data_IF_257083733771
#
_entry.id   IF_257083733771
#
_cell.length_a   1.000
_cell.length_b   1.000
_cell.length_c   1.000
_cell.angle_alpha   90.00
_cell.angle_beta   90.00
_cell.angle_gamma   90.00
#
_symmetry.space_group_name_H-M   'P 1'
#
loop_
_entity.id
_entity.type
_entity.pdbx_description
1 polymer ?
#
# COMPACT_ATOMS: atom_id res chain seq x y z
N UNK A 1 19.06 3.58 3.39
CA UNK A 1 18.54 2.73 2.56
C UNK A 1 18.03 3.57 1.18
N UNK A 2 18.24 3.38 -0.28
CA UNK A 2 18.37 3.87 -1.37
C UNK A 2 17.62 2.86 -2.19
N UNK A 3 16.30 3.66 -3.08
CA UNK A 3 15.46 3.09 -3.50
C UNK A 3 15.07 3.34 -4.99
N UNK A 4 15.07 3.23 -6.02
CA UNK A 4 14.35 3.48 -7.42
C UNK A 4 13.48 2.40 -8.44
N UNK A 5 14.25 2.20 -9.54
CA UNK A 5 13.83 1.12 -10.12
C UNK A 5 14.85 0.27 -10.84
N UNK A 6 14.45 -0.83 -11.22
CA UNK A 6 15.41 -1.64 -11.71
C UNK A 6 16.64 -0.93 -12.91
N UNK A 7 16.10 -0.42 -13.76
CA UNK A 7 16.63 0.85 -14.97
C UNK A 7 18.06 1.56 -14.11
N UNK A 8 17.63 1.77 -13.02
CA UNK A 8 19.15 2.37 -12.29
C UNK A 8 19.96 1.96 -12.07
N UNK A 9 19.25 0.50 -11.58
CA UNK A 9 20.95 -0.60 -11.02
C UNK A 9 22.24 -0.12 -12.11
N UNK A 10 22.38 -0.61 -13.50
CA UNK A 10 23.26 -0.61 -14.17
C UNK A 10 23.89 0.97 -14.46
N UNK A 11 23.75 1.94 -14.40
CA UNK A 11 23.91 3.16 -14.78
C UNK A 11 23.99 4.28 -13.69
N UNK A 12 22.60 4.54 -13.14
CA UNK A 12 22.48 5.72 -12.38
C UNK A 12 23.10 5.51 -10.86
N UNK A 13 22.83 4.31 -10.37
CA UNK A 13 23.17 3.58 -8.83
C UNK A 13 24.68 3.95 -8.88
N UNK A 14 25.03 3.07 -9.33
CA UNK A 14 26.25 2.50 -10.23
C UNK A 14 27.54 3.60 -10.40
N UNK A 15 26.74 5.26 -10.62
CA UNK A 15 27.54 6.43 -10.73
C UNK A 15 27.42 6.71 -9.36
N UNK A 16 26.28 6.64 -8.81
CA UNK A 16 26.45 7.37 -7.54
C UNK A 16 27.26 6.46 -6.15
N UNK A 17 27.03 5.79 -6.20
CA UNK A 17 28.48 4.59 -5.34
C UNK A 17 29.60 5.30 -5.78
N UNK A 18 30.35 5.29 -6.84
CA UNK A 18 31.59 5.40 -7.36
C UNK A 18 31.34 6.85 -7.16
N UNK A 19 30.82 7.90 -7.07
CA UNK A 19 30.80 9.34 -6.45
C UNK A 19 30.89 9.45 -5.34
N UNK A 20 30.05 9.07 -4.52
CA UNK A 20 30.45 9.52 -3.25
C UNK A 20 31.18 8.12 -2.45
N UNK A 21 31.55 7.22 -3.06
CA UNK A 21 32.33 6.50 -2.18
C UNK A 21 34.00 6.89 -2.29
N UNK A 22 34.10 7.10 -3.81
CA UNK A 22 35.13 8.01 -3.69
C UNK A 22 35.94 9.09 -3.02
N UNK A 23 34.72 10.16 -2.89
CA UNK A 23 35.06 11.10 -2.66
C UNK A 23 34.90 10.97 -0.30
N UNK A 24 34.32 10.46 -0.19
CA UNK A 24 34.10 10.36 0.97
C UNK A 24 35.25 8.87 2.18
N UNK A 25 35.23 8.21 1.37
CA UNK A 25 36.20 6.30 1.52
C UNK A 25 35.73 5.83 2.28
N UNK A 26 33.64 5.87 2.43
CA UNK A 26 32.56 5.05 3.04
C UNK A 26 31.58 4.31 2.07
N UNK A 27 31.13 3.32 2.21
CA UNK A 27 30.10 2.49 1.65
C UNK A 27 28.69 3.92 1.67
N UNK A 28 28.71 3.58 0.43
CA UNK A 28 27.31 4.74 0.21
C UNK A 28 25.91 4.53 0.95
N UNK A 29 25.60 3.11 0.75
CA UNK A 29 23.99 2.86 1.00
C UNK A 29 24.62 1.36 1.61
N UNK A 30 23.76 0.99 2.41
CA UNK A 30 23.50 -0.32 3.30
C UNK A 30 22.42 -1.22 2.85
N UNK A 31 21.64 -0.50 2.04
CA UNK A 31 20.18 -1.37 1.69
C UNK A 31 19.73 -0.61 0.46
N UNK A 32 19.37 -1.55 -0.72
CA UNK A 32 19.14 -0.88 -1.99
C UNK A 32 18.26 -1.96 -2.23
N UNK A 33 17.02 -1.00 -2.75
CA UNK A 33 15.55 -1.25 -2.80
C UNK A 33 15.01 -0.71 -4.08
N UNK A 34 15.06 -1.93 -5.29
CA UNK A 34 14.91 -1.44 -6.38
C UNK A 34 13.25 -2.73 -6.93
N UNK A 35 12.81 -1.54 -7.39
CA UNK A 35 11.20 -2.33 -8.14
C UNK A 35 11.19 -2.08 -9.41
N UNK A 36 10.39 -3.13 -10.03
CA UNK A 36 10.33 -3.48 -11.54
C UNK A 36 9.72 -2.46 -11.55
N UNK A 37 9.14 -2.09 -13.45
CA UNK A 37 8.19 -1.33 -13.94
C UNK A 37 6.88 -1.85 -13.48
N UNK A 38 5.92 -0.98 -13.91
CA UNK A 38 4.70 -0.69 -13.78
C UNK A 38 4.08 -0.87 -16.05
N UNK A 39 3.54 -1.72 -16.17
CA UNK A 39 3.56 -1.68 -17.26
C UNK A 39 1.81 -1.22 -17.26
N UNK A 40 1.02 -1.46 -18.44
CA UNK A 40 -0.34 -0.42 -18.64
C UNK A 40 -0.76 -1.45 -20.37
N UNK A 41 -1.62 -2.18 -19.75
CA UNK A 41 -2.24 -2.74 -20.68
C UNK A 41 -1.37 -3.90 -21.04
N UNK A 42 -0.29 -4.43 -20.99
CA UNK A 42 0.99 -4.96 -21.03
C UNK A 42 1.84 -3.99 -22.20
N UNK A 43 1.94 -2.93 -22.25
CA UNK A 43 2.74 -2.09 -22.61
C UNK A 43 3.55 -0.91 -21.68
N UNK A 44 4.67 -0.85 -21.28
CA UNK A 44 5.58 0.30 -20.89
C UNK A 44 4.64 1.67 -20.82
N UNK A 45 4.57 2.26 -19.91
CA UNK A 45 3.93 3.55 -19.52
C UNK A 45 4.37 4.35 -20.04
N UNK A 46 3.98 5.31 -21.18
CA UNK A 46 4.51 6.66 -22.22
C UNK A 46 3.29 7.26 -22.50
N UNK A 47 4.21 8.74 -22.25
CA UNK A 47 2.80 10.02 -22.77
C UNK A 47 2.81 9.97 -24.50
N UNK A 48 3.92 9.29 -25.19
CA UNK A 48 3.76 8.77 -26.62
C UNK A 48 2.79 8.51 -26.95
N UNK A 49 2.55 6.85 -26.33
CA UNK A 49 1.34 5.85 -26.12
C UNK A 49 -0.16 6.27 -25.98
N UNK A 50 -0.38 7.27 -25.29
CA UNK A 50 -1.43 7.81 -24.67
C UNK A 50 -1.71 7.14 -23.38
N UNK A 51 -1.21 6.13 -22.95
CA UNK A 51 -1.39 5.14 -21.95
C UNK A 51 -0.36 5.60 -20.67
N UNK A 52 -0.79 6.86 -20.50
CA UNK A 52 0.46 7.56 -18.92
C UNK A 52 -0.82 8.19 -18.31
N UNK A 53 -1.30 7.26 -16.91
CA UNK A 53 -2.50 8.01 -16.01
C UNK A 53 -1.71 8.91 -14.71
N UNK A 54 -2.57 9.54 -13.98
CA UNK A 54 -1.99 10.02 -12.84
C UNK A 54 -3.42 9.57 -11.68
N UNK A 55 -3.40 10.18 -10.64
CA UNK A 55 -3.86 9.66 -9.92
C UNK A 55 -5.14 10.10 -10.16
N UNK A 56 -5.16 11.60 -10.72
CA UNK A 56 -6.41 12.56 -11.00
C UNK A 56 -7.45 11.81 -12.35
N UNK A 57 -6.43 11.09 -12.88
CA UNK A 57 -7.13 10.46 -13.79
C UNK A 57 -8.02 8.86 -13.09
N UNK A 58 -7.65 8.49 -12.25
CA UNK A 58 -8.06 7.14 -11.31
C UNK A 58 -9.23 7.70 -10.78
N UNK A 59 -8.87 9.12 -9.70
CA UNK A 59 -10.29 9.65 -9.62
C UNK A 59 -11.26 9.93 -10.57
N UNK A 60 -11.19 11.02 -11.61
CA UNK A 60 -12.06 11.22 -12.14
C UNK A 60 -12.92 9.76 -12.78
N UNK A 61 -12.41 9.00 -12.82
CA UNK A 61 -12.96 7.55 -12.99
C UNK A 61 -13.91 6.33 -11.75
N UNK A 62 -14.07 7.36 -10.48
CA UNK A 62 -14.33 6.83 -9.49
C UNK A 62 -13.58 6.09 -8.36
N UNK A 63 -12.37 5.98 -8.82
CA UNK A 63 -11.40 4.97 -8.05
C UNK A 63 -10.52 6.33 -7.28
N UNK A 64 -10.57 5.43 -5.72
CA UNK A 64 -9.88 6.12 -4.84
C UNK A 64 -8.35 5.64 -5.07
N UNK A 65 -7.29 6.51 -3.87
CA UNK A 65 -5.84 6.10 -4.08
C UNK A 65 -6.02 4.92 -3.40
N UNK A 66 -6.20 4.45 -2.65
CA UNK A 66 -6.21 3.57 -1.89
C UNK A 66 -6.32 2.15 -2.30
N UNK A 67 -7.78 2.67 -3.33
CA UNK A 67 -7.58 1.17 -4.19
C UNK A 67 -6.56 1.05 -5.11
N UNK A 68 -5.87 1.78 -5.94
CA UNK A 68 -4.50 1.72 -6.46
C UNK A 68 -3.71 0.80 -5.53
N UNK A 69 -3.62 1.92 -4.06
CA UNK A 69 -2.26 0.94 -3.07
C UNK A 69 -2.93 -0.14 -3.15
N UNK A 70 -4.44 -0.96 -2.83
CA UNK A 70 -4.19 -2.16 -2.41
C UNK A 70 -3.99 -3.05 -3.91
N UNK A 71 -4.08 -2.71 -4.94
CA UNK A 71 -3.61 -3.55 -6.22
C UNK A 71 -2.05 -3.43 -6.14
N UNK A 72 -1.50 -2.65 -5.53
CA UNK A 72 0.48 -2.73 -5.84
C UNK A 72 0.62 -3.54 -4.24
N UNK A 73 0.09 -4.16 -3.44
CA UNK A 73 0.19 -4.61 -2.74
C UNK A 73 -0.23 -6.41 -2.74
N UNK A 74 -1.06 -6.41 -3.58
CA UNK A 74 -1.35 -7.70 -4.51
C UNK A 74 -0.34 -7.99 -5.21
N UNK A 75 1.11 -7.98 -4.96
CA UNK A 75 2.39 -8.18 -6.45
C UNK A 75 3.46 -7.79 -5.28
N UNK A 76 4.45 -9.06 -5.73
CA UNK A 76 6.03 -8.50 -5.06
C UNK A 76 6.89 -7.21 -5.86
N UNK A 77 7.26 -6.50 -5.28
CA UNK A 77 7.64 -5.33 -6.33
C UNK A 77 8.87 -5.55 -6.76
N UNK A 78 9.12 -6.41 -7.12
CA UNK A 78 10.52 -7.22 -7.74
C UNK A 78 9.61 -7.72 -9.30
N UNK A 79 8.16 -7.59 -8.91
CA UNK A 79 7.23 -8.69 -10.12
C UNK A 79 7.25 -7.44 -10.95
N UNK A 80 7.20 -7.54 -12.35
CA UNK A 80 6.81 -6.42 -13.22
C UNK A 80 4.80 -6.90 -13.03
N UNK A 81 4.51 -5.80 -12.65
CA UNK A 81 2.89 -5.80 -12.66
C UNK A 81 2.30 -4.64 -13.98
N UNK A 82 1.50 -5.43 -13.98
CA UNK A 82 0.38 -4.98 -15.70
C UNK A 82 -0.97 -4.02 -15.09
N UNK A 83 -0.72 -3.31 -15.23
CA UNK A 83 -2.16 -2.53 -14.63
C UNK A 83 -3.20 -2.13 -15.84
N UNK A 84 -4.14 -2.34 -15.75
CA UNK A 84 -5.17 -2.58 -15.95
C UNK A 84 -6.53 -2.18 -15.89
N UNK A 85 -7.95 -1.52 -16.23
CA UNK A 85 -8.70 -0.73 -15.56
C UNK A 85 -9.29 -1.84 -15.28
N UNK A 86 -9.61 -3.12 -15.37
CA UNK A 86 -9.96 -4.37 -14.99
C UNK A 86 -9.12 -4.62 -13.66
N UNK A 87 -7.81 -4.89 -13.91
CA UNK A 87 -7.21 -4.95 -12.29
C UNK A 87 -7.53 -4.35 -11.39
N UNK A 88 -7.81 -2.85 -11.69
CA UNK A 88 -8.43 -1.83 -10.48
C UNK A 88 -9.48 -2.11 -9.76
N UNK A 89 -10.78 -2.23 -11.03
CA UNK A 89 -12.19 -2.37 -10.70
C UNK A 89 -11.88 -4.10 -9.59
N UNK A 90 -11.20 -4.73 -9.74
CA UNK A 90 -11.40 -6.09 -8.90
C UNK A 90 -10.18 -5.26 -7.92
N UNK A 91 -8.99 -4.97 -7.81
CA UNK A 91 -8.82 -4.37 -6.42
C UNK A 91 -9.48 -3.24 -5.33
N UNK A 92 -10.79 -2.54 -6.33
CA UNK A 92 -11.55 -1.91 -5.63
C UNK A 92 -12.95 -2.43 -4.69
N UNK A 93 -12.84 -3.71 -5.92
CA UNK A 93 -14.08 -4.33 -5.46
C UNK A 93 -13.46 -5.44 -3.95
N UNK A 94 -12.15 -5.52 -4.16
CA UNK A 94 -11.36 -6.27 -2.43
C UNK A 94 -11.75 -5.44 -1.71
N UNK A 95 -10.66 -4.46 -1.98
CA UNK A 95 -10.48 -2.87 -1.01
C UNK A 95 -12.40 -2.97 -0.32
N UNK A 96 -13.07 -2.42 -0.74
CA UNK A 96 -14.38 -2.53 -0.49
C UNK A 96 -15.15 -3.51 0.54
N UNK A 97 -14.80 -4.63 0.09
CA UNK A 97 -15.39 -6.01 0.87
C UNK A 97 -14.45 -6.02 1.83
N UNK A 98 -13.27 -5.77 2.37
CA UNK A 98 -12.40 -5.66 3.21
C UNK A 98 -12.64 -4.44 4.23
N UNK A 99 -12.81 -3.30 3.73
CA UNK A 99 -13.55 -2.33 4.46
C UNK A 99 -14.94 -2.45 5.31
N UNK A 100 -15.78 -3.19 4.35
CA UNK A 100 -17.18 -3.63 4.91
C UNK A 100 -17.37 -5.31 6.35
N UNK A 101 -16.07 -6.00 5.94
CA UNK A 101 -15.42 -6.53 6.76
C UNK A 101 -15.32 -6.78 8.34
N UNK A 102 -14.20 -5.24 7.92
CA UNK A 102 -13.73 -4.60 9.33
C UNK A 102 -14.81 -4.15 9.74
N UNK A 103 -15.37 -3.13 9.80
CA UNK A 103 -16.64 -2.42 9.66
C UNK A 103 -17.67 -3.57 10.81
N UNK A 104 -17.96 -4.56 10.02
CA UNK A 104 -18.90 -5.61 11.15
C UNK A 104 -18.17 -6.21 11.91
N UNK A 105 -16.49 -6.39 11.93
CA UNK A 105 -16.18 -6.74 12.90
C UNK A 105 -16.25 -5.87 13.93
N UNK A 106 -15.50 -4.66 13.89
CA UNK A 106 -15.91 -3.67 14.64
C UNK A 106 -17.06 -3.44 15.07
N UNK A 107 -18.27 -3.69 14.68
CA UNK A 107 -19.63 -3.77 15.25
C UNK A 107 -19.94 -4.85 16.05
N UNK A 108 -19.16 -5.74 16.16
CA UNK A 108 -19.48 -6.91 17.20
C UNK A 108 -18.24 -7.25 18.11
N UNK A 109 -17.55 -6.16 18.36
CA UNK A 109 -17.00 -5.81 19.78
C UNK A 109 -17.87 -5.60 20.65
N UNK A 110 -17.62 -6.67 21.84
CA UNK A 110 -18.17 -6.75 22.98
C UNK A 110 -17.08 -6.30 23.59
N UNK A 111 -17.68 -6.10 25.50
CA UNK A 111 -16.94 -6.40 26.47
C UNK A 111 -15.25 -7.26 26.04
N UNK A 112 -14.36 -7.16 26.69
CA UNK A 112 -13.04 -8.29 26.43
C UNK A 112 -13.48 -9.73 27.65
N UNK A 113 -13.38 -10.44 27.16
CA UNK A 113 -13.55 -11.90 27.45
C UNK A 113 -12.33 -12.24 27.90
N UNK A 114 -12.00 -12.86 28.81
CA UNK A 114 -10.23 -13.46 28.98
C UNK A 114 -10.61 -14.75 27.79
N UNK A 115 -8.78 -14.68 26.67
CA UNK A 115 -8.71 -15.55 25.79
C UNK A 115 -8.72 -16.87 26.07
N UNK A 116 -9.06 -18.30 25.38
CA UNK A 116 -8.77 -19.46 25.43
C UNK A 116 -7.01 -19.79 24.92
N UNK A 117 -6.64 -20.46 25.62
CA UNK A 117 -4.93 -20.57 25.24
C UNK A 117 -4.86 -21.19 23.86
N UNK A 118 -5.77 -22.18 23.22
CA UNK A 118 -5.79 -22.14 21.96
C UNK A 118 -6.35 -20.75 20.77
N UNK A 119 -7.24 -19.48 21.41
CA UNK A 119 -7.31 -18.82 20.37
C UNK A 119 -6.34 -17.52 20.23
N UNK A 120 -5.10 -17.54 22.10
CA UNK A 120 -4.36 -16.73 22.13
C UNK A 120 -3.33 -17.37 21.13
N UNK A 121 -2.86 -18.82 20.75
CA UNK A 121 -2.02 -18.95 20.07
C UNK A 121 -2.65 -19.11 18.57
N UNK A 122 -3.78 -19.02 18.48
CA UNK A 122 -4.02 -18.60 17.00
C UNK A 122 -3.67 -16.67 16.90
N UNK A 123 -4.30 -16.37 17.75
CA UNK A 123 -3.75 -14.45 17.73
C UNK A 123 -2.50 -14.44 17.55
N UNK A 124 -1.50 -15.11 18.53
CA UNK A 124 0.29 -15.23 18.24
C UNK A 124 1.17 -15.86 16.33
N UNK A 125 0.03 -16.53 15.82
CA UNK A 125 0.10 -17.51 14.74
C UNK A 125 0.00 -16.55 13.71
N UNK A 126 -1.30 -15.88 13.33
CA UNK A 126 -1.85 -14.77 12.93
C UNK A 126 -0.49 -13.48 12.17
N UNK A 127 0.13 -13.05 13.86
CA UNK A 127 1.03 -12.15 13.91
C UNK A 127 2.72 -12.72 13.23
N UNK A 128 2.59 -13.43 13.79
CA UNK A 128 4.22 -14.55 12.96
C UNK A 128 4.37 -14.82 11.41
N UNK A 129 3.31 -15.06 11.00
CA UNK A 129 2.36 -15.07 9.69
C UNK A 129 2.56 -13.99 9.03
N UNK A 130 1.96 -12.95 9.08
CA UNK A 130 2.15 -11.32 8.74
C UNK A 130 4.12 -10.78 9.07
N UNK A 131 4.07 -11.13 10.51
CA UNK A 131 5.35 -10.83 10.51
C UNK A 131 6.59 -11.70 9.04
N UNK A 132 6.30 -12.48 9.71
CA UNK A 132 7.51 -13.56 8.33
C UNK A 132 6.87 -13.33 6.95
N UNK A 133 6.19 -12.85 6.44
CA UNK A 133 5.51 -12.57 5.11
C UNK A 133 6.48 -11.34 4.89
N UNK A 134 6.12 -10.22 5.64
CA UNK A 134 7.08 -9.05 5.45
C UNK A 134 8.41 -9.04 5.77
N UNK A 135 8.82 -9.78 6.52
CA UNK A 135 10.25 -9.82 6.44
C UNK A 135 11.05 -10.71 5.34
N UNK A 136 10.08 -11.82 5.09
CA UNK A 136 10.75 -11.92 3.37
C UNK A 136 10.80 -11.28 2.31
N UNK A 137 11.25 -10.39 1.88
CA UNK A 137 11.62 -9.29 1.20
C UNK A 137 10.40 -8.44 0.72
N UNK A 138 9.48 -8.37 1.53
CA UNK A 138 8.74 -7.31 1.81
C UNK A 138 7.17 -8.31 1.02
N UNK A 139 7.00 -9.13 0.90
CA UNK A 139 5.54 -9.78 0.50
C UNK A 139 4.75 -9.65 1.38
N UNK A 140 4.19 -8.34 0.48
CA UNK A 140 3.07 -7.83 0.87
C UNK A 140 1.55 -8.63 -0.08
N UNK A 141 1.81 -9.08 -1.00
CA UNK A 141 0.42 -10.19 -1.29
C UNK A 141 0.49 -11.71 -0.36
N UNK A 142 1.52 -12.04 0.25
CA UNK A 142 1.19 -13.01 1.09
C UNK A 142 0.92 -12.23 2.59
N UNK A 143 1.15 -10.71 3.33
CA UNK A 143 1.07 -9.83 3.83
C UNK A 143 -0.80 -9.94 4.10
N UNK A 144 -1.46 -9.54 2.60
CA UNK A 144 -2.55 -9.67 2.20
C UNK A 144 -3.43 -10.67 2.54
N UNK A 145 -2.88 -12.10 2.20
CA UNK A 145 -3.54 -12.78 2.20
C UNK A 145 -3.76 -13.59 3.56
N UNK A 146 -2.91 -13.38 4.81
CA UNK A 146 -3.04 -13.68 6.03
C UNK A 146 -3.74 -12.36 6.45
N UNK A 147 -4.32 -11.18 6.01
CA UNK A 147 -5.47 -10.14 6.60
C UNK A 147 -6.61 -10.92 6.17
N UNK A 148 -6.93 -11.55 5.31
CA UNK A 148 -8.08 -12.17 4.90
C UNK A 148 -8.46 -13.63 5.80
N UNK A 149 -6.97 -14.05 6.20
CA UNK A 149 -7.31 -14.92 7.19
C UNK A 149 -7.71 -14.70 8.27
N UNK A 150 -7.28 -13.71 9.05
CA UNK A 150 -7.98 -13.20 10.07
C UNK A 150 -9.22 -12.51 9.87
N UNK A 151 -9.87 -12.28 9.12
CA UNK A 151 -11.04 -11.56 8.69
C UNK A 151 -11.85 -13.12 8.95
N UNK A 152 -11.42 -13.78 8.20
CA UNK A 152 -12.62 -15.14 8.27
C UNK A 152 -12.23 -16.31 9.24
N UNK A 153 -10.76 -15.81 10.11
CA UNK A 153 -10.46 -16.94 11.45
C UNK A 153 -12.52 -16.62 12.41
N UNK A 154 -11.70 -17.46 13.34
CA UNK A 154 -13.02 -17.79 14.47
C UNK A 154 -12.45 -17.44 15.79
N UNK A 155 -11.20 -16.23 15.48
CA UNK A 155 -10.95 -15.52 16.69
C UNK A 155 -11.85 -14.94 17.30
N UNK A 156 -11.93 -13.84 18.79
CA UNK A 156 -12.91 -13.12 18.92
C UNK A 156 -12.90 -11.66 17.80
N UNK A 157 -13.75 -10.77 17.92
CA UNK A 157 -14.06 -9.66 17.08
C UNK A 157 -12.68 -8.19 17.56
N UNK A 158 -12.75 -8.20 18.72
CA UNK A 158 -11.67 -7.53 19.53
C UNK A 158 -10.24 -7.91 19.10
N UNK A 159 -10.11 -9.16 19.28
CA UNK A 159 -8.81 -9.36 18.63
C UNK A 159 -8.12 -9.66 17.18
N UNK A 160 -9.16 -10.06 16.24
CA UNK A 160 -9.14 -9.92 14.37
C UNK A 160 -8.75 -8.44 14.35
N UNK A 161 -9.72 -7.21 15.15
CA UNK A 161 -9.33 -6.08 14.42
C UNK A 161 -7.92 -5.31 15.46
N UNK A 162 -7.51 -5.64 16.54
CA UNK A 162 -6.16 -5.15 16.94
C UNK A 162 -5.29 -5.62 15.88
N UNK A 163 -5.50 -7.10 15.48
CA UNK A 163 -4.45 -7.77 14.63
C UNK A 163 -4.43 -6.87 13.28
N UNK A 164 -5.58 -6.62 12.47
CA UNK A 164 -5.52 -5.89 11.32
C UNK A 164 -5.51 -4.28 11.34
N UNK A 165 -5.35 -3.96 12.78
CA UNK A 165 -5.03 -2.53 13.01
C UNK A 165 -3.05 -2.39 13.17
N UNK A 166 -2.93 -3.51 13.34
CA UNK A 166 -1.28 -3.80 13.45
C UNK A 166 -0.68 -3.94 12.45
N UNK A 167 -1.37 -4.71 11.24
CA UNK A 167 -1.11 -4.75 10.04
C UNK A 167 -1.17 -4.02 9.13
N UNK A 168 -2.30 -2.84 9.63
CA UNK A 168 -2.04 -1.52 8.76
C UNK A 168 -1.05 -0.97 9.11
N UNK A 169 -0.58 -0.86 9.79
CA UNK A 169 0.71 0.57 10.16
C UNK A 169 1.79 -0.01 9.14
N UNK A 170 1.58 -1.31 8.49
CA UNK A 170 2.54 -1.30 7.29
C UNK A 170 1.97 -1.49 6.17
N UNK A 171 0.83 -1.75 5.92
CA UNK A 171 -0.28 -1.95 4.68
C UNK A 171 -0.38 -0.41 4.13
N UNK A 172 -0.36 0.36 5.22
CA UNK A 172 -1.40 1.75 5.08
C UNK A 172 -2.43 1.85 3.91
N UNK A 173 -3.58 0.79 3.98
CA UNK A 173 -4.81 1.12 3.71
C UNK A 173 -5.93 1.92 4.54
N UNK A 174 -5.20 2.19 5.50
CA UNK A 174 -6.24 3.04 6.29
C UNK A 174 -7.46 2.43 6.79
N UNK A 175 -7.12 1.25 7.71
CA UNK A 175 -8.60 0.48 7.90
C UNK A 175 -9.01 0.75 9.27
N UNK A 176 -8.18 1.36 9.89
CA UNK A 176 -8.72 2.26 11.56
C UNK A 176 -10.09 3.41 11.08
N UNK A 177 -9.88 3.84 10.14
CA UNK A 177 -10.65 4.36 9.37
C UNK A 177 -12.00 4.74 8.90
N UNK A 178 -12.29 3.45 9.27
CA UNK A 178 -13.27 2.68 8.63
C UNK A 178 -14.70 3.07 9.53
N UNK A 179 -15.41 3.77 8.74
CA UNK A 179 -16.52 4.15 9.64
C UNK A 179 -16.30 5.62 10.09
N UNK A 180 -15.30 6.49 9.92
CA UNK A 180 -14.93 7.99 10.33
C UNK A 180 -15.55 8.56 8.81
N UNK A 181 -16.21 9.24 8.93
CA UNK A 181 -16.83 10.11 8.38
C UNK A 181 -15.39 11.16 8.08
N UNK A 182 -14.62 11.21 7.41
CA UNK A 182 -13.89 12.89 7.38
C UNK A 182 -14.68 13.73 7.05
N UNK A 183 -14.28 14.79 7.69
CA UNK A 183 -14.85 16.16 7.16
C UNK A 183 -14.32 16.43 5.76
N UNK A 184 -14.50 16.82 4.81
CA UNK A 184 -13.33 17.20 3.53
C UNK A 184 -12.81 18.50 3.66
N UNK A 185 -11.15 18.07 3.98
CA UNK A 185 -10.82 19.67 3.85
C UNK A 185 -10.87 20.43 3.33
N UNK A 186 -11.88 21.55 3.94
CA UNK A 186 -11.84 22.45 3.26
C UNK A 186 -10.56 23.38 3.41
N UNK A 187 -10.08 23.32 2.08
CA UNK A 187 -8.69 24.49 1.79
C UNK A 187 -9.21 25.74 2.02
N UNK A 188 -8.44 26.51 3.22
CA UNK A 188 -9.07 27.94 3.03
C UNK A 188 -8.93 28.90 2.02
N UNK A 189 -9.61 29.73 1.71
CA UNK A 189 -10.06 30.35 0.24
C UNK A 189 -8.38 30.92 -0.05
N UNK A 190 -7.96 31.18 0.77
CA UNK A 190 -6.49 31.71 0.81
C UNK A 190 -6.08 31.06 0.17
N UNK A 191 -5.26 29.82 0.62
CA UNK A 191 -4.60 28.60 0.21
C UNK A 191 -4.79 28.01 -1.37
N UNK A 192 -6.11 27.88 -1.55
CA UNK A 192 -6.88 27.96 -3.03
C UNK A 192 -6.52 28.88 -3.61
N UNK A 193 -6.23 30.19 -3.76
CA UNK A 193 -5.74 31.14 -4.49
C UNK A 193 -4.36 31.23 -4.68
N UNK A 194 -3.41 30.43 -3.52
CA UNK A 194 -2.10 30.02 -3.39
C UNK A 194 -1.90 29.24 -4.94
N UNK A 195 -2.60 28.14 -4.96
CA UNK A 195 -2.80 27.05 -5.71
C UNK A 195 -2.79 27.63 -7.08
N UNK A 196 -4.63 28.25 -7.06
CA UNK A 196 -4.37 28.78 -8.47
C UNK A 196 -3.63 29.55 -9.34
N UNK A 197 -3.04 30.58 -8.44
CA UNK A 197 -1.74 31.21 -8.85
C UNK A 197 -0.77 30.01 -9.51
N UNK A 198 -0.83 29.39 -8.57
CA UNK A 198 0.87 28.26 -9.07
C UNK A 198 0.57 27.76 -10.35
N UNK A 199 -0.82 27.46 -10.40
CA UNK A 199 -1.06 26.62 -11.86
C UNK A 199 -0.86 27.53 -13.21
N UNK A 200 -1.22 28.72 -12.94
CA UNK A 200 -1.32 29.87 -13.66
C UNK A 200 0.43 29.91 -14.12
N UNK A 201 1.57 30.25 -13.33
CA UNK A 201 2.61 30.11 -13.73
C UNK A 201 3.11 28.76 -14.16
N UNK A 202 2.71 27.56 -14.09
CA UNK A 202 3.01 26.41 -14.98
C UNK A 202 2.75 26.24 -16.37
N UNK A 203 1.83 27.21 -16.85
CA UNK A 203 1.50 27.60 -18.38
C UNK A 203 2.39 27.81 -18.79
#
# INVERSE_FOLDING_TARGET
IHTGGVDHIPIHHTNEIAQSEASTGKPFVKYWLHADHLLVDGEKMSKSLGNFYRLEDLEKKGFSPLDLRYLFLTANYRTQMNFTWKSMEASQTAYDSLISQISNIRNQISERTSLSEEKLEKVNQFREKFTNAINDDLNTAQGLAVVWEVVKSNIPPGDKYDLLMLFDEVLGLRLVDVGVKYETIIIPPEIKKLLDKREEYRK
#
